data_IF_150102860322
#
_entry.id   IF_150102860322
#
_cell.length_a   1.000
_cell.length_b   1.000
_cell.length_c   1.000
_cell.angle_alpha   90.00
_cell.angle_beta   90.00
_cell.angle_gamma   90.00
#
_symmetry.space_group_name_H-M   'P 1'
#
loop_
_entity.id
_entity.type
_entity.pdbx_description
1 polymer ?
#
# COMPACT_ATOMS: atom_id res chain seq x y z
N UNK A 1 2.66 -10.25 -11.34
CA UNK A 1 2.41 -11.45 -12.70
C UNK A 1 2.43 -10.71 -14.31
N UNK A 2 1.48 -9.47 -13.88
CA UNK A 2 1.51 -8.88 -15.43
C UNK A 2 2.41 -8.91 -16.35
N UNK A 3 3.90 -8.65 -15.26
CA UNK A 3 4.95 -8.19 -16.58
C UNK A 3 5.80 -9.05 -16.92
N UNK A 4 5.19 -10.48 -16.30
CA UNK A 4 6.38 -11.43 -16.71
C UNK A 4 5.74 -12.43 -17.03
N UNK A 5 3.99 -12.65 -17.17
CA UNK A 5 3.22 -13.92 -17.57
C UNK A 5 2.98 -14.95 -16.93
N UNK A 6 3.40 -14.80 -15.33
CA UNK A 6 3.44 -15.55 -14.52
C UNK A 6 2.60 -16.29 -14.00
N UNK A 7 1.82 -17.17 -13.52
CA UNK A 7 0.94 -17.90 -13.04
C UNK A 7 1.23 -18.63 -11.72
N UNK A 8 1.48 -17.72 -10.83
CA UNK A 8 1.80 -18.32 -9.90
C UNK A 8 0.92 -18.54 -9.08
N UNK A 9 1.03 -19.84 -8.02
CA UNK A 9 -0.23 -20.80 -7.02
C UNK A 9 0.46 -19.90 -6.05
N UNK A 10 0.04 -18.89 -5.39
CA UNK A 10 0.15 -18.62 -3.90
C UNK A 10 0.10 -19.35 -2.81
N UNK A 11 -0.91 -20.26 -3.03
CA UNK A 11 -1.38 -21.33 -1.22
C UNK A 11 -0.06 -22.54 -1.73
N UNK A 12 0.09 -22.77 -2.97
CA UNK A 12 0.68 -23.95 -3.15
C UNK A 12 2.71 -23.68 -2.85
N UNK A 13 2.66 -22.17 -2.97
CA UNK A 13 4.06 -21.55 -2.49
C UNK A 13 4.18 -21.23 -1.04
N UNK A 14 2.95 -21.44 -0.18
CA UNK A 14 2.61 -21.02 1.16
C UNK A 14 3.30 -22.77 1.66
N UNK A 15 2.48 -23.65 1.20
CA UNK A 15 3.09 -24.84 1.62
C UNK A 15 4.49 -25.66 1.45
N UNK A 16 4.92 -24.65 0.07
CA UNK A 16 6.56 -25.21 0.08
C UNK A 16 7.18 -24.73 1.46
N UNK A 17 7.18 -23.47 1.89
CA UNK A 17 7.58 -22.85 3.28
C UNK A 17 7.09 -23.63 3.94
N UNK A 18 6.25 -24.29 4.34
CA UNK A 18 5.96 -24.65 5.49
C UNK A 18 6.80 -26.08 5.79
N UNK A 19 7.50 -26.79 4.77
CA UNK A 19 8.50 -27.66 5.27
C UNK A 19 9.78 -27.47 4.83
N UNK A 20 10.87 -27.85 5.80
CA UNK A 20 12.45 -27.13 5.34
C UNK A 20 12.93 -25.75 5.42
N UNK A 21 12.12 -25.55 5.35
CA UNK A 21 12.44 -23.87 5.34
C UNK A 21 12.34 -22.91 6.75
N UNK A 22 13.57 -22.05 6.84
CA UNK A 22 13.53 -21.20 8.37
C UNK A 22 12.42 -20.87 9.10
N UNK A 23 11.61 -19.93 8.02
CA UNK A 23 10.60 -19.14 8.27
C UNK A 23 9.36 -20.39 8.81
N UNK A 24 9.34 -21.91 8.90
CA UNK A 24 8.24 -22.44 9.08
C UNK A 24 7.34 -22.30 10.28
N UNK A 25 6.08 -22.36 10.29
CA UNK A 25 4.87 -21.97 11.44
C UNK A 25 3.73 -22.54 10.83
N UNK A 26 3.08 -22.63 11.89
CA UNK A 26 1.25 -23.06 11.80
C UNK A 26 0.80 -21.56 10.86
N UNK A 27 1.27 -20.59 11.06
CA UNK A 27 1.12 -18.99 11.01
C UNK A 27 0.91 -20.00 8.68
N UNK A 28 1.18 -20.37 8.13
CA UNK A 28 1.86 -20.49 6.87
C UNK A 28 0.17 -21.34 6.28
N UNK A 29 -0.28 -22.45 7.23
CA UNK A 29 -1.05 -22.96 7.06
C UNK A 29 -2.08 -22.13 6.90
N UNK A 30 -2.92 -21.27 7.74
CA UNK A 30 -3.85 -20.17 7.50
C UNK A 30 -3.48 -19.46 6.09
N UNK A 31 -2.33 -18.90 5.44
CA UNK A 31 -1.88 -18.61 4.35
C UNK A 31 -2.71 -19.25 3.17
N UNK A 32 -1.71 -20.43 3.48
CA UNK A 32 -2.67 -21.55 1.99
C UNK A 32 -4.24 -21.63 2.56
N UNK A 33 -4.75 -21.85 3.31
CA UNK A 33 -6.23 -21.96 3.58
C UNK A 33 -7.08 -20.11 3.17
N UNK A 34 -6.61 -19.38 3.15
CA UNK A 34 -7.18 -18.16 2.60
C UNK A 34 -6.87 -18.29 1.47
N UNK A 35 -5.57 -18.87 0.58
CA UNK A 35 -5.97 -18.50 -0.98
C UNK A 35 -6.52 -19.91 -1.69
N UNK A 36 -6.89 -20.72 -0.63
CA UNK A 36 -7.48 -21.98 -1.53
C UNK A 36 -8.96 -21.80 -1.18
N UNK A 37 -9.88 -20.98 -0.17
CA UNK A 37 -10.52 -19.99 0.02
C UNK A 37 -11.28 -19.11 -1.83
N UNK A 38 -9.54 -17.98 -1.88
CA UNK A 38 -9.90 -17.00 -2.86
C UNK A 38 -8.24 -16.93 -3.24
N UNK A 39 -8.39 -17.90 -4.73
CA UNK A 39 -7.08 -17.60 -5.64
C UNK A 39 -6.52 -16.52 -5.84
N UNK A 40 -7.84 -15.35 -5.53
CA UNK A 40 -7.67 -14.21 -6.13
C UNK A 40 -7.36 -13.20 -5.49
N UNK A 41 -6.95 -13.69 -3.90
CA UNK A 41 -6.74 -12.55 -2.60
C UNK A 41 -6.02 -11.64 -3.11
N UNK A 42 -6.11 -10.66 -3.29
CA UNK A 42 -4.75 -9.25 -3.15
C UNK A 42 -4.41 -8.62 -2.12
N UNK A 43 -4.95 -8.63 -1.18
CA UNK A 43 -4.44 -8.34 0.42
C UNK A 43 -4.91 -9.32 1.11
N UNK A 44 -3.85 -10.51 1.97
CA UNK A 44 -4.10 -11.37 2.50
C UNK A 44 -4.91 -11.06 4.51
N UNK A 45 -4.90 -9.35 5.03
CA UNK A 45 -5.58 -8.75 5.40
C UNK A 45 -7.10 -9.12 5.43
N UNK A 46 -7.13 -9.13 4.00
CA UNK A 46 -8.99 -9.07 3.62
C UNK A 46 -9.57 -10.56 3.97
N UNK A 47 -8.83 -11.68 3.65
CA UNK A 47 -9.07 -13.11 4.27
C UNK A 47 -10.15 -12.34 5.65
N UNK A 48 -10.81 -13.48 6.35
CA UNK A 48 -11.34 -13.27 7.32
C UNK A 48 -10.41 -13.60 8.85
N UNK A 49 -10.08 -14.96 8.65
CA UNK A 49 -9.03 -15.00 9.28
C UNK A 49 -8.36 -13.97 9.85
N UNK A 50 -7.64 -13.61 8.86
CA UNK A 50 -6.16 -12.79 9.32
C UNK A 50 -6.96 -11.25 9.75
N UNK A 51 -8.22 -11.07 8.79
CA UNK A 51 -8.50 -9.46 9.42
C UNK A 51 -9.53 -9.83 10.54
N UNK A 52 -9.28 -10.96 11.06
CA UNK A 52 -9.65 -10.49 12.50
C UNK A 52 -8.77 -10.41 13.65
N UNK A 53 -7.60 -11.22 13.22
CA UNK A 53 -6.34 -11.12 14.24
C UNK A 53 -6.02 -9.60 14.01
N UNK A 54 -6.04 -9.07 13.17
CA UNK A 54 -5.82 -7.28 12.72
C UNK A 54 -6.69 -6.85 13.65
N UNK A 55 -7.93 -6.95 13.39
CA UNK A 55 -9.28 -6.01 14.21
C UNK A 55 -8.74 -6.08 15.85
N UNK A 56 -8.50 -7.57 16.05
CA UNK A 56 -8.32 -7.43 17.35
C UNK A 56 -6.97 -7.56 18.19
N UNK A 57 -5.96 -7.02 17.49
CA UNK A 57 -4.85 -6.83 17.35
C UNK A 57 -4.52 -5.40 17.64
N UNK A 58 -4.86 -4.63 17.26
CA UNK A 58 -4.79 -2.99 16.09
C UNK A 58 -4.59 -2.23 17.35
N UNK A 59 -5.21 -2.33 18.43
CA UNK A 59 -5.50 -1.23 19.51
C UNK A 59 -4.39 -1.53 20.22
N UNK A 60 -3.88 -2.40 21.06
CA UNK A 60 -2.75 -2.83 21.49
C UNK A 60 -1.78 -2.68 20.52
N UNK A 61 -1.49 -2.98 19.30
CA UNK A 61 -0.58 -2.46 18.37
C UNK A 61 -0.04 -1.22 18.26
N UNK A 62 -0.86 -0.18 18.31
CA UNK A 62 -0.86 1.69 18.38
C UNK A 62 -0.38 1.64 19.43
N UNK A 63 -1.16 1.12 20.74
CA UNK A 63 -0.08 1.36 22.08
C UNK A 63 1.01 1.06 22.29
N UNK A 64 1.22 0.13 21.73
CA UNK A 64 2.84 -0.10 21.65
C UNK A 64 3.99 0.52 21.08
N UNK A 65 3.12 0.70 19.66
CA UNK A 65 4.19 1.53 18.41
C UNK A 65 4.46 3.17 19.13
N UNK A 66 3.23 3.69 19.76
CA UNK A 66 3.34 4.84 20.71
C UNK A 66 4.22 5.19 21.69
N UNK A 67 3.84 4.13 22.77
CA UNK A 67 4.77 3.99 23.78
C UNK A 67 6.37 3.86 23.52
N UNK A 68 6.76 2.93 22.25
CA UNK A 68 8.26 2.74 21.66
C UNK A 68 8.59 3.99 21.18
N UNK A 69 7.84 5.19 20.25
CA UNK A 69 8.47 6.57 20.05
C UNK A 69 8.74 7.16 21.70
N UNK A 70 7.61 7.19 22.29
CA UNK A 70 7.78 7.92 23.47
C UNK A 70 9.13 7.80 24.59
N UNK A 71 9.40 6.61 24.62
CA UNK A 71 10.47 6.26 25.19
C UNK A 71 11.65 6.19 24.70
N UNK A 72 11.89 6.51 22.76
CA UNK A 72 12.79 6.29 22.46
C UNK A 72 13.00 4.54 21.96
N UNK A 73 12.58 3.97 21.91
CA UNK A 73 12.98 2.80 21.32
C UNK A 73 12.21 2.41 20.34
N UNK A 74 13.48 2.17 19.42
CA UNK A 74 13.31 1.92 18.26
C UNK A 74 12.43 0.22 17.33
N UNK A 75 11.39 0.44 16.91
CA UNK A 75 10.23 -0.61 16.64
C UNK A 75 10.56 0.09 15.20
N UNK A 76 11.49 -0.64 14.29
CA UNK A 76 11.33 0.33 12.54
C UNK A 76 10.28 -0.95 12.01
N UNK A 77 10.25 -2.26 12.15
CA UNK A 77 9.43 -3.36 11.44
C UNK A 77 7.54 -3.01 11.92
N UNK A 78 7.78 -2.63 13.21
CA UNK A 78 5.92 -2.39 13.78
C UNK A 78 5.40 -0.83 13.32
N UNK A 79 6.32 -0.17 13.64
CA UNK A 79 5.73 1.10 13.05
C UNK A 79 5.82 1.25 11.68
N UNK A 80 6.33 0.94 10.55
CA UNK A 80 6.50 1.22 9.49
C UNK A 80 5.09 -0.12 8.88
N UNK A 81 4.76 -1.50 9.52
CA UNK A 81 3.49 -2.18 9.54
C UNK A 81 2.50 -1.49 9.74
N UNK A 82 2.40 -1.05 10.94
CA UNK A 82 1.27 -0.06 11.31
C UNK A 82 0.23 0.60 9.80
N UNK A 83 1.86 1.76 9.60
CA UNK A 83 1.55 3.12 8.67
C UNK A 83 1.09 2.34 7.13
N UNK A 84 2.01 1.35 6.88
CA UNK A 84 1.45 0.81 5.72
C UNK A 84 -0.17 0.23 5.52
N UNK A 85 -0.50 -0.18 7.10
CA UNK A 85 -1.65 -0.82 7.25
C UNK A 85 -2.71 0.57 6.81
N UNK A 86 -2.54 1.23 7.53
CA UNK A 86 -3.43 2.56 7.86
C UNK A 86 -3.21 3.21 6.46
N UNK A 87 -2.45 2.88 5.96
CA UNK A 87 -2.13 3.58 4.25
C UNK A 87 -2.72 2.90 3.59
N UNK A 88 -2.56 1.63 3.43
CA UNK A 88 -3.76 0.78 3.00
C UNK A 88 -5.15 0.48 3.06
N UNK A 89 -5.49 1.47 3.95
CA UNK A 89 -7.19 0.52 4.41
C UNK A 89 -7.35 2.68 4.37
N UNK A 90 -6.47 3.32 3.64
CA UNK A 90 -7.59 4.94 3.85
C UNK A 90 -7.76 5.23 2.27
N UNK A 91 -8.95 5.42 2.10
CA UNK A 91 -9.19 5.85 0.72
C UNK A 91 -8.69 6.95 0.26
N UNK A 92 -8.32 7.74 1.16
CA UNK A 92 -7.76 9.41 0.49
C UNK A 92 -6.34 9.60 1.53
N UNK A 93 -5.38 9.33 0.88
CA UNK A 93 -4.38 9.76 0.98
C UNK A 93 -3.64 10.86 0.35
N UNK A 94 -2.34 11.55 1.47
CA UNK A 94 -1.92 12.83 1.09
C UNK A 94 -0.99 13.13 -0.13
N UNK A 95 -1.32 11.79 -1.11
CA UNK A 95 -0.62 12.03 -2.33
C UNK A 95 -1.06 13.30 -2.79
N UNK A 96 -2.37 14.02 -2.96
CA UNK A 96 -2.81 15.06 -3.65
C UNK A 96 -1.86 16.06 -3.63
N UNK A 97 -1.79 16.23 -2.32
CA UNK A 97 -0.69 17.46 -1.84
C UNK A 97 0.74 17.13 -2.70
N UNK A 98 1.25 15.88 -3.04
CA UNK A 98 2.68 15.76 -3.47
C UNK A 98 2.00 16.04 -4.78
N UNK A 99 1.05 15.73 -5.62
CA UNK A 99 0.55 15.97 -6.71
C UNK A 99 0.85 17.40 -7.17
N UNK A 100 -0.07 18.25 -6.21
CA UNK A 100 0.20 19.34 -6.10
C UNK A 100 1.40 20.32 -6.19
N UNK A 101 2.62 19.67 -5.50
CA UNK A 101 4.06 20.15 -5.16
C UNK A 101 4.36 19.90 -6.83
N UNK A 102 4.24 18.56 -7.65
CA UNK A 102 4.80 18.31 -8.54
C UNK A 102 4.43 19.33 -9.76
N UNK A 103 3.22 19.38 -9.62
CA UNK A 103 2.65 20.31 -10.64
C UNK A 103 3.35 22.02 -10.19
N UNK A 104 3.22 22.48 -9.29
CA UNK A 104 3.86 23.17 -9.06
C UNK A 104 4.72 23.48 -9.24
N UNK A 105 6.01 23.24 -8.84
CA UNK A 105 7.46 23.35 -9.11
C UNK A 105 8.16 22.83 -10.60
N UNK A 106 7.34 21.88 -11.24
CA UNK A 106 7.53 20.67 -12.38
C UNK A 106 6.54 20.92 -13.49
N UNK A 107 5.23 21.66 -13.40
CA UNK A 107 3.89 21.40 -14.07
C UNK A 107 4.39 20.35 -14.87
N UNK A 108 4.02 19.30 -13.62
CA UNK A 108 3.46 17.82 -14.34
C UNK A 108 2.23 17.30 -14.32
N UNK A 109 1.61 18.54 -13.99
CA UNK A 109 0.12 18.12 -13.93
C UNK A 109 -0.87 16.74 -12.78
N UNK A 110 -1.82 16.98 -12.79
CA UNK A 110 -2.17 15.98 -12.26
C UNK A 110 -3.78 15.75 -12.21
N UNK A 111 -4.62 14.85 -11.68
CA UNK A 111 -5.60 14.16 -12.12
C UNK A 111 -6.71 15.22 -10.79
N UNK A 112 -8.44 15.53 -11.37
CA UNK A 112 -9.20 15.52 -10.20
C UNK A 112 -10.13 14.23 -10.14
N UNK A 113 -10.64 14.58 -8.73
CA UNK A 113 -11.71 13.62 -8.51
C UNK A 113 -12.89 13.99 -8.68
N UNK A 114 -13.42 14.99 -9.37
CA UNK A 114 -14.33 15.42 -10.24
C UNK A 114 -14.28 15.24 -11.25
N UNK A 115 -13.46 14.82 -11.90
CA UNK A 115 -13.03 14.62 -13.33
C UNK A 115 -13.20 12.87 -13.98
N UNK A 116 -13.67 12.59 -15.04
CA UNK A 116 -13.07 11.01 -15.63
C UNK A 116 -11.49 10.99 -15.28
N UNK A 117 -11.01 9.45 -14.79
CA UNK A 117 -9.46 9.22 -15.13
C UNK A 117 -8.78 9.70 -16.38
N UNK A 118 -7.59 9.89 -16.30
CA UNK A 118 -7.09 10.18 -17.74
C UNK A 118 -7.06 11.42 -17.88
N UNK A 119 -7.73 12.29 -17.27
CA UNK A 119 -8.11 14.04 -17.59
C UNK A 119 -6.53 14.72 -16.63
N UNK A 120 -5.91 15.02 -17.08
CA UNK A 120 -4.50 15.90 -16.73
C UNK A 120 -4.90 17.55 -16.92
N UNK A 121 -4.89 17.89 -15.34
CA UNK A 121 -4.90 19.23 -14.95
C UNK A 121 -3.62 20.07 -15.13
N UNK A 122 -3.58 21.28 -15.21
CA UNK A 122 -2.05 21.90 -14.94
C UNK A 122 -2.75 23.42 -14.32
N UNK A 123 -2.49 23.94 -13.17
CA UNK A 123 -2.49 24.79 -12.24
C UNK A 123 -1.35 25.77 -12.48
N UNK A 124 -1.67 27.35 -12.64
CA UNK A 124 -0.77 28.03 -12.70
C UNK A 124 -0.77 28.76 -11.22
N UNK A 125 0.31 27.84 -9.99
CA UNK A 125 0.21 28.32 -9.19
C UNK A 125 0.70 29.63 -8.25
N UNK A 126 1.73 30.38 -9.21
CA UNK A 126 2.25 31.49 -8.72
C UNK A 126 1.36 32.49 -10.00
N UNK A 127 0.48 32.44 -10.52
CA UNK A 127 -0.46 33.61 -11.37
C UNK A 127 0.39 34.51 -12.07
N UNK A 128 1.70 34.23 -11.88
CA UNK A 128 2.99 34.93 -12.80
C UNK A 128 3.67 33.97 -13.57
N UNK A 129 3.38 32.77 -13.52
CA UNK A 129 3.87 31.66 -14.56
C UNK A 129 3.06 31.49 -15.87
N UNK A 130 3.71 30.96 -16.44
CA UNK A 130 3.10 30.39 -18.37
C UNK A 130 1.95 29.27 -18.01
N UNK A 131 0.88 28.89 -18.87
CA UNK A 131 0.37 27.76 -19.49
C UNK A 131 0.58 26.67 -19.51
N UNK A 132 2.53 26.64 -19.47
CA UNK A 132 2.58 25.95 -19.92
C UNK A 132 3.05 24.37 -19.16
N UNK A 133 2.54 23.32 -19.43
CA UNK A 133 2.32 22.23 -19.00
C UNK A 133 3.60 21.38 -19.50
N UNK A 134 4.61 20.77 -18.67
CA UNK A 134 6.18 19.68 -18.83
C UNK A 134 5.19 18.59 -19.43
N UNK A 135 4.98 18.63 -20.82
CA UNK A 135 4.19 17.07 -21.33
C UNK A 135 5.46 16.81 -21.93
N UNK A 136 5.54 15.81 -21.90
CA UNK A 136 6.34 14.60 -22.79
C UNK A 136 6.41 14.82 -23.84
N UNK A 137 7.31 14.90 -24.78
CA UNK A 137 7.40 15.06 -26.36
C UNK A 137 7.13 13.55 -26.59
N UNK A 138 5.63 13.42 -27.36
CA UNK A 138 5.77 11.81 -27.96
C UNK A 138 6.33 12.26 -29.54
N UNK A 139 7.12 11.56 -29.37
CA UNK A 139 7.59 10.82 -30.47
C UNK A 139 7.27 9.79 -30.88
#
# INVERSE_FOLDING_TARGET
>A
MEKFGWDINYGATALLWREGCIIRSRFLGNIRDAYEANPNLVFLGSDSYFKGILENALSDWRKVVAKSIEVGIPMPCMASAITFLDGYTSARLPANLLQAQRDYFGAHTYERTDKPRGEFFHTNWTGRGGNTASTTYDV
#
